data_IF_217673467726
#
_entry.id   IF_217673467726
#
_cell.length_a   1.000
_cell.length_b   1.000
_cell.length_c   1.000
_cell.angle_alpha   90.00
_cell.angle_beta   90.00
_cell.angle_gamma   90.00
#
_symmetry.space_group_name_H-M   'P 1'
#
loop_
_entity.id
_entity.type
_entity.pdbx_description
1 polymer ?
#
# COMPACT_ATOMS: atom_id res chain seq x y z
N UNK A 1 29.37 -12.07 -22.32
CA UNK A 1 28.59 -13.35 -21.90
C UNK A 1 28.39 -13.00 -20.49
N UNK A 2 28.06 -12.32 -19.21
CA UNK A 2 28.17 -11.80 -18.33
C UNK A 2 26.80 -11.41 -17.43
N UNK A 3 26.07 -12.41 -17.40
CA UNK A 3 24.92 -12.02 -16.61
C UNK A 3 24.74 -13.05 -15.12
N UNK A 4 24.32 -12.56 -14.25
CA UNK A 4 23.80 -13.34 -13.16
C UNK A 4 24.90 -13.20 -12.19
N UNK A 5 25.07 -12.23 -10.91
CA UNK A 5 25.22 -12.29 -9.73
C UNK A 5 24.57 -11.01 -8.97
N UNK A 6 23.05 -10.64 -9.12
CA UNK A 6 22.66 -9.54 -7.76
C UNK A 6 21.45 -9.83 -7.44
N UNK A 7 20.96 -11.27 -7.43
CA UNK A 7 19.28 -11.49 -6.92
C UNK A 7 20.13 -12.31 -5.72
N UNK A 8 20.70 -11.47 -4.14
CA UNK A 8 20.22 -11.92 -3.08
C UNK A 8 19.60 -11.04 -1.43
N UNK A 9 19.64 -9.99 -1.56
CA UNK A 9 19.54 -8.93 -0.92
C UNK A 9 17.97 -8.24 -0.52
N UNK A 10 16.74 -9.30 -0.36
CA UNK A 10 15.68 -8.63 -0.35
C UNK A 10 14.72 -9.69 0.38
N UNK A 11 15.27 -10.34 1.09
CA UNK A 11 14.63 -11.56 2.46
C UNK A 11 15.05 -11.57 3.69
N UNK A 12 14.87 -9.62 4.03
CA UNK A 12 14.36 -9.41 5.20
C UNK A 12 13.21 -7.96 5.53
N UNK A 13 12.19 -7.92 4.87
CA UNK A 13 11.56 -6.71 5.33
C UNK A 13 10.30 -7.03 6.02
N UNK A 14 10.30 -6.57 7.45
CA UNK A 14 9.62 -7.12 8.53
C UNK A 14 7.74 -6.89 8.46
N UNK A 15 7.20 -8.65 8.46
CA UNK A 15 5.94 -8.19 8.72
C UNK A 15 5.03 -7.30 9.76
N UNK A 16 5.25 -6.21 9.72
CA UNK A 16 4.70 -5.76 10.42
C UNK A 16 3.96 -3.84 10.03
N UNK A 17 2.89 -4.33 10.23
CA UNK A 17 2.17 -2.66 10.08
C UNK A 17 1.37 -2.69 8.81
N UNK A 18 0.00 -3.92 8.76
CA UNK A 18 -1.08 -3.44 7.41
C UNK A 18 -2.25 -3.13 8.25
N UNK A 19 -2.47 -1.94 8.34
CA UNK A 19 -3.58 -1.92 9.39
C UNK A 19 -4.71 -2.55 8.23
N UNK A 20 -5.65 -4.23 9.08
CA UNK A 20 -6.76 -4.85 7.97
C UNK A 20 -7.57 -4.67 8.32
N UNK A 21 -7.84 -3.75 9.55
CA UNK A 21 -9.04 -4.10 10.28
C UNK A 21 -9.92 -2.68 9.60
N UNK A 22 -9.84 -1.55 9.43
CA UNK A 22 -10.97 -0.19 8.91
C UNK A 22 -11.50 -0.58 7.79
N UNK A 23 -10.88 -0.85 6.87
CA UNK A 23 -11.85 -1.31 5.36
C UNK A 23 -12.68 -2.33 4.94
N UNK A 24 -12.74 -3.09 5.88
CA UNK A 24 -14.10 -4.05 5.38
C UNK A 24 -15.10 -3.59 5.63
N UNK A 25 -15.26 -3.11 6.95
CA UNK A 25 -16.31 -2.38 7.58
C UNK A 25 -17.44 -1.16 7.08
N UNK A 26 -16.38 -0.29 6.57
CA UNK A 26 -16.93 0.68 5.36
C UNK A 26 -17.42 0.36 4.50
N UNK A 27 -16.95 -0.90 3.73
CA UNK A 27 -17.56 -1.60 2.21
C UNK A 27 -18.90 -1.71 2.66
N UNK A 28 -18.93 -2.43 3.88
CA UNK A 28 -20.38 -3.46 4.00
C UNK A 28 -21.25 -2.30 4.48
N UNK A 29 -20.95 -1.05 4.59
CA UNK A 29 -21.93 0.03 5.58
C UNK A 29 -22.80 0.62 4.27
N UNK A 30 -21.61 1.04 3.35
CA UNK A 30 -22.02 1.88 1.90
C UNK A 30 -22.45 1.09 1.22
N UNK A 31 -22.27 -0.44 1.08
CA UNK A 31 -23.02 -0.73 -0.10
C UNK A 31 -24.34 -1.08 0.67
N UNK A 32 -25.14 -1.19 1.52
CA UNK A 32 -26.09 -1.64 2.17
C UNK A 32 -26.61 -0.42 2.39
N UNK A 33 -26.51 0.48 2.46
CA UNK A 33 -27.49 1.58 2.84
C UNK A 33 -27.74 2.91 1.23
N UNK A 34 -27.05 2.66 0.15
CA UNK A 34 -27.59 3.27 -0.99
C UNK A 34 -27.89 1.71 -2.30
N UNK A 35 -27.32 0.89 -2.27
CA UNK A 35 -27.34 -0.12 -3.06
C UNK A 35 -28.98 -0.59 -3.80
N UNK A 36 -29.11 -0.56 -5.38
CA UNK A 36 -30.14 -0.83 -6.12
C UNK A 36 -30.99 -2.37 -4.95
N UNK A 37 -30.41 -3.34 -4.02
CA UNK A 37 -31.15 -4.36 -3.57
C UNK A 37 -31.74 -3.38 -2.66
N UNK A 38 -31.94 -2.45 -1.72
CA UNK A 38 -31.99 -1.87 -1.09
C UNK A 38 -33.76 -1.70 -1.03
N UNK A 39 -33.56 -1.07 -2.62
CA UNK A 39 -35.20 -0.90 -3.08
C UNK A 39 -35.70 -1.48 -3.48
N UNK A 40 -35.15 -2.83 -4.52
CA UNK A 40 -35.50 -4.48 -5.10
C UNK A 40 -36.45 -4.46 -3.57
N UNK A 41 -35.83 -4.37 -1.90
CA UNK A 41 -36.21 -5.04 -1.11
C UNK A 41 -37.37 -3.93 -0.11
N UNK A 42 -37.29 -2.98 -0.75
CA UNK A 42 -38.38 -2.32 0.33
C UNK A 42 -39.51 -2.08 -1.00
N UNK A 43 -39.32 -2.48 -2.64
CA UNK A 43 -40.61 -2.77 -3.29
C UNK A 43 -41.22 -4.04 -3.18
N UNK A 44 -40.33 -4.94 -2.86
CA UNK A 44 -41.19 -6.44 -2.62
C UNK A 44 -41.59 -6.09 -0.64
N UNK A 45 -40.93 -5.46 -0.24
CA UNK A 45 -41.78 -5.08 1.26
C UNK A 45 -43.21 -4.65 1.29
N UNK A 46 -43.26 -3.56 0.38
CA UNK A 46 -44.53 -3.44 -0.29
C UNK A 46 -45.29 -4.20 -0.60
N UNK A 47 -44.99 -4.81 -1.71
CA UNK A 47 -45.95 -6.15 -2.35
C UNK A 47 -47.07 -6.51 -1.31
N UNK A 48 -46.07 -7.13 -0.09
CA UNK A 48 -46.35 -8.41 0.13
C UNK A 48 -47.52 -7.57 1.29
N UNK A 49 -47.27 -6.25 1.91
CA UNK A 49 -48.35 -5.11 2.66
C UNK A 49 -49.28 -5.32 1.94
N UNK A 50 -49.26 -4.80 0.85
CA UNK A 50 -51.06 -4.84 -0.18
C UNK A 50 -51.38 -6.41 -0.02
N UNK A 51 -50.78 -7.27 0.04
CA UNK A 51 -51.36 -8.71 0.22
C UNK A 51 -52.04 -8.86 1.12
N UNK A 52 -51.51 -8.33 2.53
CA UNK A 52 -51.92 -8.78 3.67
C UNK A 52 -53.12 -7.38 4.11
N UNK A 53 -53.08 -6.45 3.46
CA UNK A 53 -54.12 -5.28 3.75
C UNK A 53 -55.66 -6.26 3.63
N UNK A 54 -55.67 -6.57 1.73
CA UNK A 54 -56.36 -6.91 0.84
C UNK A 54 -57.14 -8.33 1.72
N UNK A 55 -56.37 -9.11 2.93
CA UNK A 55 -56.95 -10.05 3.66
C UNK A 55 -58.21 -10.23 4.67
N UNK A 56 -57.95 -8.48 5.21
CA UNK A 56 -58.28 -7.81 5.96
C UNK A 56 -59.40 -7.30 6.18
N UNK A 57 -60.01 -7.00 4.64
CA UNK A 57 -61.05 -6.28 4.57
C UNK A 57 -62.36 -7.69 4.03
N UNK A 58 -62.72 -8.44 4.96
CA UNK A 58 -64.06 -9.20 4.80
C UNK A 58 -65.07 -7.92 4.93
N UNK A 59 -65.16 -7.57 3.39
CA UNK A 59 -67.14 -6.70 3.66
C UNK A 59 -68.10 -8.05 3.35
N UNK A 60 -68.96 -8.19 4.26
CA UNK A 60 -69.87 -9.18 4.41
C UNK A 60 -70.83 -8.48 3.29
N UNK A 61 -71.18 -9.40 1.88
CA UNK A 61 -71.42 -9.38 0.71
C UNK A 61 -72.13 -10.12 0.07
N UNK A 62 -72.66 -10.95 0.70
CA UNK A 62 -72.86 -12.84 -0.20
C UNK A 62 -73.53 -12.38 -1.46
N UNK A 63 -72.90 -12.53 -2.77
CA UNK A 63 -73.90 -12.82 -3.67
C UNK A 63 -72.92 -12.41 -4.80
N UNK A 64 -71.85 -11.26 -5.26
CA UNK A 64 -71.83 -10.93 -6.57
C UNK A 64 -69.58 -11.13 -6.48
N UNK A 65 -69.31 -11.22 -5.03
CA UNK A 65 -68.02 -11.22 -5.34
C UNK A 65 -66.74 -12.42 -5.34
N UNK A 66 -67.92 -13.74 -5.54
CA UNK A 66 -67.14 -14.65 -5.50
C UNK A 66 -66.79 -14.98 -6.59
N UNK A 67 -67.60 -14.41 -7.86
CA UNK A 67 -67.28 -14.42 -9.11
C UNK A 67 -65.60 -13.61 -9.81
N UNK A 68 -65.62 -12.43 -8.95
CA UNK A 68 -64.92 -11.70 -9.19
C UNK A 68 -63.15 -12.11 -8.72
N UNK A 69 -63.81 -12.60 -7.71
CA UNK A 69 -61.76 -13.41 -6.91
C UNK A 69 -61.88 -14.60 -7.67
N UNK A 70 -62.67 -15.12 -8.09
CA UNK A 70 -62.10 -16.29 -9.13
C UNK A 70 -61.26 -15.77 -10.25
N UNK A 71 -62.11 -15.11 -10.87
CA UNK A 71 -61.55 -14.52 -11.92
C UNK A 71 -60.21 -13.79 -11.65
N UNK A 72 -59.96 -12.94 -10.65
CA UNK A 72 -58.39 -12.55 -10.47
C UNK A 72 -57.54 -13.77 -10.01
N UNK A 73 -58.23 -15.12 -9.73
CA UNK A 73 -57.15 -15.58 -9.47
C UNK A 73 -56.67 -16.76 -10.60
N UNK A 74 -57.41 -16.92 -11.42
CA UNK A 74 -57.69 -17.66 -12.69
C UNK A 74 -56.25 -16.76 -13.46
N UNK A 75 -56.71 -15.15 -13.38
CA UNK A 75 -55.79 -15.01 -14.25
C UNK A 75 -54.21 -14.28 -13.46
N UNK A 76 -54.47 -14.90 -11.97
CA UNK A 76 -52.74 -14.70 -11.41
C UNK A 76 -52.17 -16.00 -11.96
N UNK A 77 -52.92 -16.53 -12.43
CA UNK A 77 -52.53 -18.34 -12.32
C UNK A 77 -52.64 -18.46 -13.95
N UNK A 78 -52.93 -17.54 -14.72
CA UNK A 78 -52.74 -17.54 -16.25
C UNK A 78 -50.91 -17.41 -16.64
N UNK A 79 -51.06 -17.80 -18.04
CA UNK A 79 -49.75 -17.83 -18.49
C UNK A 79 -48.56 -16.60 -18.84
N UNK A 80 -49.74 -15.56 -19.64
CA UNK A 80 -50.09 -14.33 -19.82
C UNK A 80 -49.72 -13.55 -18.69
N UNK A 81 -49.90 -13.58 -17.48
CA UNK A 81 -49.31 -12.65 -16.31
C UNK A 81 -48.49 -13.70 -15.81
N UNK A 82 -48.36 -14.53 -15.52
CA UNK A 82 -46.44 -15.13 -15.40
C UNK A 82 -45.16 -14.83 -16.74
N UNK A 83 -45.96 -14.40 -18.03
CA UNK A 83 -45.19 -13.93 -19.12
C UNK A 83 -45.16 -12.25 -18.65
N UNK A 84 -46.10 -11.61 -18.23
CA UNK A 84 -46.18 -10.26 -18.06
C UNK A 84 -44.49 -10.05 -17.17
N UNK A 85 -45.37 -10.42 -15.98
CA UNK A 85 -44.73 -10.68 -14.64
C UNK A 85 -42.93 -11.00 -14.58
N UNK A 86 -42.75 -12.24 -15.71
CA UNK A 86 -41.56 -12.88 -15.77
C UNK A 86 -40.67 -11.97 -16.37
N UNK A 87 -41.35 -11.21 -17.46
CA UNK A 87 -40.28 -9.68 -18.40
C UNK A 87 -40.48 -8.95 -17.54
N UNK A 88 -41.65 -8.44 -17.03
CA UNK A 88 -40.87 -7.12 -15.91
C UNK A 88 -39.80 -7.40 -15.14
N UNK A 89 -40.18 -8.51 -14.39
CA UNK A 89 -38.98 -8.67 -13.76
C UNK A 89 -37.59 -8.94 -14.05
N UNK A 90 -37.54 -9.57 -15.44
CA UNK A 90 -36.03 -10.10 -15.76
C UNK A 90 -35.46 -8.38 -16.39
N UNK A 91 -36.02 -7.92 -16.73
CA UNK A 91 -35.29 -5.90 -17.73
C UNK A 91 -35.40 -5.32 -15.75
N UNK A 92 -35.76 -5.55 -14.98
CA UNK A 92 -35.85 -4.58 -13.83
C UNK A 92 -34.36 -5.29 -13.34
N UNK A 93 -34.33 -7.00 -12.80
CA UNK A 93 -33.19 -7.17 -12.56
C UNK A 93 -31.95 -7.31 -13.38
N UNK A 94 -32.09 -7.29 -14.86
CA UNK A 94 -30.97 -7.16 -15.74
C UNK A 94 -30.56 -5.28 -16.13
N UNK A 95 -31.44 -4.33 -15.36
CA UNK A 95 -31.15 -2.83 -15.30
C UNK A 95 -30.68 -2.65 -13.95
N UNK A 96 -30.93 -3.43 -12.77
CA UNK A 96 -29.80 -3.19 -11.68
C UNK A 96 -28.97 -3.85 -11.92
N UNK A 97 -28.12 -5.02 -12.40
CA UNK A 97 -27.49 -5.98 -12.50
C UNK A 97 -25.96 -4.98 -13.12
N UNK A 98 -26.34 -4.29 -14.77
CA UNK A 98 -25.77 -3.45 -15.33
C UNK A 98 -25.64 -1.83 -14.51
N UNK A 99 -26.60 -1.39 -13.91
CA UNK A 99 -26.35 -0.39 -13.01
C UNK A 99 -24.94 -0.74 -12.03
N UNK A 100 -25.22 -1.63 -11.22
CA UNK A 100 -24.37 -1.92 -10.35
C UNK A 100 -22.78 -2.65 -10.87
N UNK A 101 -22.62 -2.93 -12.07
CA UNK A 101 -21.48 -3.70 -12.66
C UNK A 101 -20.67 -2.14 -12.83
N UNK A 102 -21.44 -1.29 -13.80
CA UNK A 102 -21.28 -0.06 -14.40
C UNK A 102 -20.35 0.60 -13.26
N UNK A 103 -21.23 1.05 -12.14
CA UNK A 103 -20.59 2.20 -10.45
C UNK A 103 -19.53 1.42 -10.06
N UNK A 104 -19.35 -0.15 -9.92
CA UNK A 104 -18.19 -0.89 -9.49
C UNK A 104 -17.00 -1.13 -10.26
N UNK A 105 -17.22 -1.06 -11.69
CA UNK A 105 -16.37 -0.47 -12.52
C UNK A 105 -15.36 0.56 -12.51
N UNK A 106 -16.48 1.75 -12.26
CA UNK A 106 -15.67 3.03 -11.64
C UNK A 106 -15.25 3.18 -10.86
N UNK A 107 -15.91 2.26 -9.73
CA UNK A 107 -14.86 2.91 -8.25
C UNK A 107 -13.89 1.95 -8.03
N UNK A 108 -13.43 0.59 -8.85
CA UNK A 108 -12.31 -0.10 -9.46
C UNK A 108 -11.28 1.02 -10.35
N UNK A 109 -11.63 1.31 -10.74
CA UNK A 109 -10.77 2.69 -12.23
C UNK A 109 -10.30 3.12 -10.90
N UNK A 110 -11.18 4.15 -10.56
CA UNK A 110 -10.68 5.50 -9.44
C UNK A 110 -9.21 4.93 -8.70
N UNK A 111 -9.62 3.91 -7.99
CA UNK A 111 -8.83 3.06 -6.98
C UNK A 111 -7.51 2.71 -7.43
N UNK A 112 -7.80 1.98 -8.77
CA UNK A 112 -6.91 1.31 -9.28
C UNK A 112 -5.52 2.76 -9.52
N UNK A 113 -5.69 3.85 -10.23
CA UNK A 113 -4.99 4.96 -10.64
C UNK A 113 -4.86 5.73 -9.48
N UNK A 114 -5.61 5.84 -8.26
CA UNK A 114 -4.86 6.21 -7.30
C UNK A 114 -3.74 5.47 -6.26
N UNK A 115 -4.12 4.16 -6.49
CA UNK A 115 -2.43 3.56 -6.32
C UNK A 115 -1.30 3.38 -6.84
N UNK A 116 -2.14 3.61 -8.57
CA UNK A 116 -0.54 4.00 -9.79
C UNK A 116 -0.35 4.94 -9.35
N UNK A 117 -0.35 5.95 -9.08
CA UNK A 117 -0.24 7.08 -8.78
C UNK A 117 0.85 7.18 -7.51
N UNK A 118 0.19 6.70 -6.47
CA UNK A 118 0.86 6.36 -4.89
C UNK A 118 1.98 5.72 -5.45
N UNK A 119 2.28 4.97 -6.36
CA UNK A 119 3.37 3.60 -6.80
C UNK A 119 4.42 4.51 -7.21
N UNK A 120 3.78 5.06 -8.09
CA UNK A 120 4.36 6.45 -9.03
C UNK A 120 5.72 7.31 -8.44
N UNK A 121 4.56 7.64 -7.19
CA UNK A 121 5.23 9.06 -6.38
C UNK A 121 6.42 8.03 -5.12
N UNK A 122 6.03 6.39 -4.65
CA UNK A 122 7.10 6.09 -4.12
C UNK A 122 8.57 5.46 -4.61
N UNK A 123 8.55 5.13 -5.83
CA UNK A 123 9.37 5.04 -6.61
C UNK A 123 10.02 5.90 -7.02
N UNK A 124 9.69 7.63 -7.03
CA UNK A 124 10.37 8.60 -7.52
C UNK A 124 10.91 9.12 -5.73
N UNK A 125 9.90 8.95 -4.78
CA UNK A 125 10.79 8.91 -3.72
C UNK A 125 11.93 8.43 -2.93
N UNK A 126 11.85 6.87 -3.82
CA UNK A 126 13.38 6.02 -3.37
C UNK A 126 14.33 6.29 -4.36
N UNK A 127 13.87 6.72 -5.24
CA UNK A 127 15.24 6.86 -6.01
C UNK A 127 15.78 8.26 -6.23
N UNK A 128 15.21 9.09 -5.45
CA UNK A 128 15.53 10.54 -4.91
C UNK A 128 16.66 9.95 -3.29
N UNK A 129 16.14 9.31 -2.79
CA UNK A 129 16.56 9.14 -1.41
C UNK A 129 18.04 7.92 -1.65
N UNK A 130 17.93 7.51 -2.89
CA UNK A 130 19.00 6.40 -2.79
C UNK A 130 20.21 7.40 -3.75
N UNK A 131 19.85 8.23 -4.50
CA UNK A 131 21.00 9.50 -5.44
C UNK A 131 21.33 10.33 -4.16
N UNK A 132 20.37 10.64 -2.99
CA UNK A 132 20.96 11.55 -1.72
C UNK A 132 22.23 10.48 -1.09
N UNK A 133 22.04 9.26 -0.74
CA UNK A 133 22.85 8.42 0.08
C UNK A 133 23.78 8.23 -0.31
N UNK A 134 23.93 7.75 -2.17
CA UNK A 134 25.22 8.55 -2.99
C UNK A 134 25.95 9.81 -2.62
N UNK A 135 25.50 10.38 -2.80
CA UNK A 135 25.94 11.67 -2.31
C UNK A 135 27.26 11.84 -1.32
N UNK A 136 25.90 11.89 -0.22
CA UNK A 136 26.88 11.59 1.51
C UNK A 136 27.48 10.72 1.54
N UNK A 137 27.94 9.76 0.93
CA UNK A 137 28.81 8.34 0.96
C UNK A 137 29.66 8.88 0.36
N UNK A 138 29.85 9.29 -0.78
CA UNK A 138 30.56 10.00 -1.67
C UNK A 138 31.82 11.57 -0.46
N UNK A 139 30.51 11.99 -0.15
CA UNK A 139 31.26 13.08 1.02
C UNK A 139 31.90 12.84 1.88
N UNK A 140 31.56 11.48 2.68
CA UNK A 140 31.88 11.08 3.70
C UNK A 140 33.29 10.93 3.45
N UNK A 141 33.49 10.03 2.31
CA UNK A 141 34.47 9.68 2.07
C UNK A 141 35.57 10.25 1.10
N UNK A 142 35.34 11.57 0.61
CA UNK A 142 36.37 12.75 0.56
C UNK A 142 36.54 13.41 1.99
N UNK A 143 35.87 13.51 2.82
CA UNK A 143 36.05 14.64 3.83
C UNK A 143 37.11 13.24 4.98
N UNK A 144 36.99 12.22 4.59
CA UNK A 144 37.71 10.75 5.40
C UNK A 144 39.44 11.30 5.00
N UNK A 145 39.38 11.18 3.28
CA UNK A 145 40.70 11.69 2.26
C UNK A 145 41.27 13.13 2.88
N UNK A 146 40.44 13.72 3.14
CA UNK A 146 40.92 15.37 2.97
C UNK A 146 41.79 15.22 4.73
N UNK A 147 40.98 14.63 5.49
CA UNK A 147 41.34 14.44 7.14
C UNK A 147 43.10 13.59 7.03
N UNK A 148 42.50 12.73 5.97
CA UNK A 148 44.06 12.01 6.27
C UNK A 148 45.02 12.68 5.06
N UNK A 149 44.96 13.60 4.47
CA UNK A 149 46.17 13.83 3.96
C UNK A 149 47.54 14.39 4.01
N UNK A 150 47.33 15.13 4.86
CA UNK A 150 48.62 15.06 5.83
C UNK A 150 48.94 14.26 6.82
N UNK A 151 48.30 12.80 7.21
CA UNK A 151 48.92 12.17 8.10
C UNK A 151 49.40 10.93 7.30
N UNK A 152 50.83 10.79 8.01
CA UNK A 152 51.76 9.09 7.72
C UNK A 152 51.46 8.81 8.45
N UNK A 153 51.20 6.90 8.56
CA UNK A 153 51.15 6.13 9.03
C UNK A 153 52.52 5.34 8.72
N UNK A 154 53.38 4.61 9.83
CA UNK A 154 54.38 4.50 9.87
C UNK A 154 54.55 3.21 10.38
N UNK A 155 54.92 2.09 9.86
CA UNK A 155 54.66 0.49 10.43
C UNK A 155 55.99 -0.30 10.33
N UNK A 156 56.08 -0.79 11.34
CA UNK A 156 57.14 -2.09 11.61
C UNK A 156 58.23 -1.12 12.88
N UNK A 157 57.59 0.29 13.20
CA UNK A 157 58.52 0.77 14.67
C UNK A 157 58.15 -0.18 15.47
N UNK A 158 58.95 -0.58 16.46
CA UNK A 158 59.62 -0.96 17.81
C UNK A 158 58.64 -0.22 18.51
N UNK A 159 57.69 -0.57 19.41
CA UNK A 159 57.13 0.45 20.16
C UNK A 159 57.83 -0.06 21.82
N UNK A 160 58.12 1.14 22.40
CA UNK A 160 58.88 0.92 24.04
C UNK A 160 58.13 1.93 24.69
N UNK A 161 57.46 0.73 26.02
CA UNK A 161 56.77 1.84 26.86
C UNK A 161 56.75 3.43 27.46
N UNK A 162 58.20 4.00 27.01
CA UNK A 162 58.80 5.05 27.70
C UNK A 162 59.52 5.92 26.94
N UNK A 163 59.21 5.39 25.87
CA UNK A 163 59.28 6.53 24.07
C UNK A 163 58.55 7.85 24.05
N UNK A 164 59.11 8.68 23.59
CA UNK A 164 58.17 10.10 23.12
C UNK A 164 58.27 9.83 21.66
N UNK A 165 57.01 9.46 21.02
CA UNK A 165 56.38 9.39 19.36
C UNK A 165 57.21 9.90 18.79
N UNK A 166 57.52 11.15 19.18
CA UNK A 166 57.59 12.71 17.90
C UNK A 166 59.13 12.48 17.87
N UNK A 167 60.02 12.25 18.89
CA UNK A 167 61.47 11.97 19.03
C UNK A 167 61.43 10.74 17.95
N UNK A 168 61.53 9.31 18.09
CA UNK A 168 61.30 8.41 17.34
C UNK A 168 61.16 8.50 15.73
N UNK A 169 59.74 9.35 15.65
CA UNK A 169 59.63 9.74 14.05
C UNK A 169 60.69 10.91 13.16
N UNK A 170 61.26 11.47 14.37
CA UNK A 170 62.18 12.61 13.72
C UNK A 170 63.39 11.61 13.25
N UNK A 171 63.98 10.40 14.39
CA UNK A 171 65.28 9.77 14.33
C UNK A 171 64.93 8.31 13.12
N UNK A 172 63.55 8.80 12.60
CA UNK A 172 63.24 7.55 11.98
C UNK A 172 63.01 8.10 10.54
N UNK A 173 63.13 9.06 10.26
CA UNK A 173 62.81 10.25 9.10
C UNK A 173 64.29 10.05 8.69
N UNK A 174 65.35 10.94 9.63
CA UNK A 174 66.90 11.24 9.54
C UNK A 174 67.37 9.58 9.27
N UNK A 175 67.14 8.82 10.07
CA UNK A 175 68.08 7.42 9.76
C UNK A 175 67.56 6.59 8.68
N UNK A 176 66.46 6.01 8.61
CA UNK A 176 65.89 5.19 7.41
C UNK A 176 65.28 5.68 6.36
N UNK A 177 64.87 7.42 6.14
CA UNK A 177 64.18 7.98 4.94
C UNK A 177 65.21 9.34 4.81
N UNK A 178 66.22 9.42 5.35
CA UNK A 178 67.19 10.63 5.02
C UNK A 178 66.72 11.69 4.82
N UNK A 179 65.47 11.86 5.58
CA UNK A 179 65.12 13.44 5.17
C UNK A 179 64.81 13.84 6.90
N UNK A 180 65.80 15.31 6.84
CA UNK A 180 65.02 16.26 7.94
C UNK A 180 64.35 16.41 8.67
N UNK A 181 63.58 16.28 9.51
CA UNK A 181 62.75 17.10 10.02
C UNK A 181 62.98 17.47 11.46
N UNK A 182 62.54 18.98 11.73
CA UNK A 182 61.96 19.11 13.35
C UNK A 182 60.96 19.03 14.07
N UNK A 183 61.17 18.37 15.56
CA UNK A 183 59.64 18.08 15.61
C UNK A 183 58.46 19.31 15.80
N UNK A 184 58.85 20.42 15.78
CA UNK A 184 57.39 21.45 15.99
C UNK A 184 57.15 21.66 14.05
N UNK A 185 57.41 21.19 13.14
CA UNK A 185 56.82 20.12 11.89
C UNK A 185 55.77 19.14 11.96
N UNK A 186 56.07 18.64 13.29
CA UNK A 186 54.86 17.43 13.44
C UNK A 186 53.86 18.32 14.19
N UNK A 187 52.64 18.47 13.97
CA UNK A 187 51.48 18.78 14.75
C UNK A 187 51.00 17.87 16.14
N UNK A 188 50.89 15.82 15.07
CA UNK A 188 50.91 15.08 16.53
C UNK A 188 51.15 14.51 15.72
N UNK A 189 51.80 13.30 16.80
CA UNK A 189 52.48 12.09 17.00
C UNK A 189 51.49 11.44 18.05
N UNK A 190 51.39 10.03 17.51
CA UNK A 190 50.63 8.70 18.86
C UNK A 190 50.87 7.60 18.09
N UNK A 191 51.71 6.51 18.51
CA UNK A 191 50.98 5.09 18.53
C UNK A 191 49.38 4.69 18.56
N UNK A 192 49.01 4.07 17.65
CA UNK A 192 47.38 3.79 17.81
C UNK A 192 47.45 2.82 19.09
N UNK A 193 46.99 3.42 19.72
CA UNK A 193 46.22 2.30 21.03
C UNK A 193 45.95 0.89 20.76
N UNK A 194 46.28 0.04 21.50
CA UNK A 194 46.07 -1.72 21.00
C UNK A 194 44.67 -1.86 21.83
#
# INVERSE_FOLDING_TARGET
MAEDEDLNCLNNFDREGLPSSGLESEIIEYYFYKSPLKLIADNLLRLDIMSKTRSSSKVEGEGCHVNLDQKIKAFMKSDDFRAILSTAINVTVEAAIKCFKNEFVELIDVRMKALEDTNTRLKRELTELHRKLGEVDTKANENEQYSRRNNLRFYGIIEKETEDCYDEVVKFCDRDLGVAIERNEIDRAHAPTR
#
